data_IF_312756336854
#
_entry.id   IF_312756336854
#
_cell.length_a   1.000
_cell.length_b   1.000
_cell.length_c   1.000
_cell.angle_alpha   90.00
_cell.angle_beta   90.00
_cell.angle_gamma   90.00
#
_symmetry.space_group_name_H-M   'P 1'
#
loop_
_entity.id
_entity.type
_entity.pdbx_description
1 polymer ?
#
# COMPACT_ATOMS: atom_id res chain seq x y z
N UNK A 1 18.64 12.70 3.37
CA UNK A 1 16.94 12.40 3.08
C UNK A 1 16.38 11.28 3.98
N UNK A 2 15.34 11.80 4.32
CA UNK A 2 14.11 10.54 5.28
C UNK A 2 13.45 10.04 4.57
N UNK A 3 13.47 8.66 4.98
CA UNK A 3 12.43 7.42 4.21
C UNK A 3 11.58 7.28 5.05
N UNK A 4 10.23 7.22 5.17
CA UNK A 4 9.13 6.50 5.91
C UNK A 4 8.69 4.86 4.92
N UNK A 5 8.41 3.86 5.24
CA UNK A 5 8.25 2.54 5.01
C UNK A 5 6.78 2.16 6.12
N UNK A 6 5.79 2.33 5.38
CA UNK A 6 4.50 2.03 5.57
C UNK A 6 3.91 1.09 5.31
N UNK A 7 3.10 -0.01 5.85
CA UNK A 7 1.96 -0.94 5.63
C UNK A 7 0.47 0.15 4.82
N UNK A 8 0.02 -0.67 3.89
CA UNK A 8 -1.10 -0.31 3.42
C UNK A 8 -2.53 -0.64 4.10
N UNK A 9 -2.54 -1.90 3.96
CA UNK A 9 -4.22 -1.92 5.16
C UNK A 9 -3.91 -2.12 6.25
N UNK A 10 -4.61 -1.27 7.23
CA UNK A 10 -4.79 -0.97 8.81
C UNK A 10 -3.57 0.04 8.94
N UNK A 11 -2.87 0.57 8.46
CA UNK A 11 -2.15 1.72 8.52
C UNK A 11 -2.74 3.25 7.51
N UNK A 12 -2.68 3.08 6.04
CA UNK A 12 -3.23 4.20 5.40
C UNK A 12 -4.54 3.69 5.15
N UNK A 13 -5.31 3.02 5.06
CA UNK A 13 -6.60 3.08 4.83
C UNK A 13 -7.27 1.29 5.77
N UNK A 14 -8.48 1.49 5.69
CA UNK A 14 -9.36 0.29 6.45
C UNK A 14 -9.31 -0.89 5.84
N UNK A 15 -8.87 -2.13 6.22
CA UNK A 15 -8.75 -3.06 6.17
C UNK A 15 -10.16 -3.88 5.43
N UNK A 16 -9.89 -4.00 4.41
CA UNK A 16 -11.19 -5.00 3.66
C UNK A 16 -11.19 -6.26 4.36
N UNK A 17 -12.96 -7.17 4.26
CA UNK A 17 -13.04 -8.36 4.61
C UNK A 17 -13.32 -9.58 3.65
N UNK A 18 -11.74 -10.12 3.29
CA UNK A 18 -10.46 -10.40 4.48
C UNK A 18 -9.63 -8.85 3.66
N UNK A 19 -9.92 -8.57 2.22
CA UNK A 19 -9.15 -8.11 1.42
C UNK A 19 -9.77 -7.42 0.79
N UNK A 20 -9.26 -5.89 0.41
CA UNK A 20 -9.58 -4.71 -0.46
C UNK A 20 -9.44 -5.48 -1.79
N UNK A 21 -10.71 -5.87 -2.39
CA UNK A 21 -10.60 -6.46 -3.92
C UNK A 21 -11.10 -5.08 -4.64
N UNK A 22 -11.58 -4.15 -4.58
CA UNK A 22 -11.81 -3.34 -6.01
C UNK A 22 -11.15 -1.81 -5.65
N UNK A 23 -11.34 -1.01 -6.17
CA UNK A 23 -11.00 0.05 -6.03
C UNK A 23 -12.01 1.54 -4.91
N UNK A 24 -13.70 0.81 -5.62
CA UNK A 24 -14.69 1.43 -4.62
C UNK A 24 -14.92 0.85 -3.58
N UNK A 25 -13.62 0.16 -3.14
CA UNK A 25 -14.02 -0.60 -1.54
C UNK A 25 -12.93 0.30 -0.94
N UNK A 26 -11.77 1.13 -1.64
CA UNK A 26 -10.57 1.51 -0.91
C UNK A 26 -10.88 2.76 -0.22
N UNK A 27 -10.89 2.46 1.53
CA UNK A 27 -11.40 3.71 1.97
C UNK A 27 -10.17 4.42 2.91
N UNK A 28 -9.71 5.40 3.20
CA UNK A 28 -8.35 5.56 3.91
C UNK A 28 -8.97 5.98 5.39
N UNK A 29 -8.24 5.28 6.34
CA UNK A 29 -8.51 5.40 7.83
C UNK A 29 -8.41 7.39 8.16
N UNK A 30 -9.20 7.40 8.99
CA UNK A 30 -9.26 8.86 9.51
C UNK A 30 -8.02 9.50 9.53
N UNK A 31 -7.43 10.93 8.71
CA UNK A 31 -6.12 11.27 9.17
C UNK A 31 -4.78 10.71 8.66
N UNK A 32 -5.26 9.54 8.36
CA UNK A 32 -4.08 8.68 7.23
C UNK A 32 -3.80 10.16 6.22
N UNK A 33 -4.73 10.19 5.50
CA UNK A 33 -3.94 11.14 4.29
C UNK A 33 -3.46 12.60 5.11
N UNK A 34 -4.03 12.98 5.75
CA UNK A 34 -3.61 14.54 5.91
C UNK A 34 -2.18 14.25 7.06
N UNK A 35 -1.65 12.97 7.31
CA UNK A 35 -0.63 12.87 8.66
C UNK A 35 0.62 12.21 6.98
N UNK A 36 0.21 11.87 6.06
CA UNK A 36 1.48 11.46 4.92
C UNK A 36 1.65 13.40 4.50
N UNK A 37 0.55 13.89 4.47
CA UNK A 37 0.77 15.07 3.66
C UNK A 37 1.79 15.90 4.37
N UNK A 38 1.64 16.17 6.41
CA UNK A 38 2.92 16.21 7.11
C UNK A 38 4.08 15.99 6.53
N UNK A 39 3.96 14.35 6.78
CA UNK A 39 5.24 14.32 6.32
C UNK A 39 6.12 14.41 5.72
N UNK A 40 5.80 14.39 3.78
CA UNK A 40 5.89 14.63 3.00
C UNK A 40 6.61 16.74 3.09
N UNK A 41 5.57 17.21 4.08
CA UNK A 41 5.99 18.44 3.94
C UNK A 41 7.22 18.91 5.33
N UNK A 42 7.64 17.45 6.07
CA UNK A 42 8.51 17.47 6.95
C UNK A 42 10.15 16.89 6.27
N UNK A 43 9.95 16.80 5.04
CA UNK A 43 10.91 16.42 4.48
C UNK A 43 10.83 14.92 3.99
N UNK A 44 10.23 14.19 5.00
CA UNK A 44 10.10 12.94 4.06
C UNK A 44 9.86 12.15 3.27
N UNK A 45 10.35 11.86 2.44
CA UNK A 45 9.61 10.36 1.31
C UNK A 45 9.10 9.20 1.57
N UNK A 46 7.61 9.01 1.36
CA UNK A 46 6.93 7.92 2.23
C UNK A 46 6.85 6.54 0.68
N UNK A 47 7.51 5.52 1.33
CA UNK A 47 6.40 4.60 0.70
C UNK A 47 5.84 3.45 1.21
N UNK A 48 5.19 2.50 -0.05
CA UNK A 48 4.07 1.60 0.99
C UNK A 48 4.77 0.32 0.66
N UNK A 49 4.71 -0.64 1.58
CA UNK A 49 5.68 -1.81 1.96
C UNK A 49 4.30 -2.90 2.11
N UNK A 50 3.56 -3.93 1.05
CA UNK A 50 2.57 -4.41 1.79
C UNK A 50 2.67 -6.30 1.12
N UNK A 51 1.63 -6.86 1.69
CA UNK A 51 1.17 -8.04 1.24
C UNK A 51 -0.10 -8.16 0.31
N UNK A 52 -0.21 -8.54 -0.46
CA UNK A 52 -1.19 -8.70 -1.35
C UNK A 52 -1.45 -9.98 -2.11
N UNK A 53 -2.06 -10.84 -0.87
CA UNK A 53 -1.80 -12.56 -1.40
C UNK A 53 -3.51 -12.70 -2.39
N UNK A 54 -4.56 -11.52 -2.19
CA UNK A 54 -5.40 -11.52 -2.90
C UNK A 54 -5.23 -11.80 -4.98
N UNK A 55 -3.70 -11.27 -4.73
CA UNK A 55 -3.51 -11.04 -6.18
C UNK A 55 -2.97 -12.44 -7.06
N UNK A 56 -1.78 -13.37 -6.08
CA UNK A 56 -1.04 -14.65 -5.87
C UNK A 56 -2.53 -15.77 -5.89
N UNK A 57 -3.67 -15.33 -5.00
CA UNK A 57 -4.69 -16.24 -4.94
C UNK A 57 -5.64 -16.24 -5.80
N UNK A 58 -5.50 -15.48 -6.78
CA UNK A 58 -6.62 -15.14 -8.18
C UNK A 58 -7.63 -14.87 -7.74
N UNK A 59 -8.15 -13.69 -6.59
CA UNK A 59 -8.95 -13.10 -6.18
C UNK A 59 -9.57 -11.55 -7.38
N UNK A 60 -8.08 -10.65 -7.56
CA UNK A 60 -8.02 -9.90 -8.26
C UNK A 60 -6.87 -10.15 -9.55
N UNK A 61 -6.62 -9.18 -10.38
CA UNK A 61 -5.65 -9.10 -11.33
C UNK A 61 -4.89 -7.82 -11.07
N UNK A 62 -3.59 -8.00 -11.38
CA UNK A 62 -2.59 -6.89 -11.63
C UNK A 62 -3.51 -5.16 -11.85
N UNK A 63 -4.38 -5.40 -12.92
CA UNK A 63 -5.41 -4.32 -13.50
C UNK A 63 -6.14 -3.53 -12.33
N UNK A 64 -6.66 -4.47 -11.55
CA UNK A 64 -7.84 -4.38 -10.58
C UNK A 64 -6.36 -3.53 -9.35
N UNK A 65 -5.85 -4.40 -9.04
CA UNK A 65 -4.73 -3.74 -7.91
C UNK A 65 -4.35 -2.26 -8.20
N UNK A 66 -3.96 -2.36 -9.64
CA UNK A 66 -3.26 -1.09 -9.93
C UNK A 66 -4.42 0.52 -9.59
N UNK A 67 -5.55 0.10 -10.20
CA UNK A 67 -6.96 0.95 -10.18
C UNK A 67 -7.14 0.94 -8.51
N UNK A 68 -6.83 0.14 -7.39
CA UNK A 68 -7.10 0.26 -6.17
C UNK A 68 -6.02 1.73 -5.91
N UNK A 69 -4.30 0.97 -6.23
CA UNK A 69 -3.35 2.08 -6.03
C UNK A 69 -3.67 3.93 -6.92
N UNK A 70 -3.96 3.65 -8.16
CA UNK A 70 -4.71 4.64 -8.56
C UNK A 70 -5.70 5.61 -7.89
N UNK A 71 -6.77 5.35 -7.21
CA UNK A 71 -7.63 5.80 -6.35
C UNK A 71 -6.70 6.51 -4.96
N UNK A 72 -5.78 5.12 -4.45
CA UNK A 72 -5.18 5.61 -3.02
C UNK A 72 -4.31 7.11 -3.54
N UNK A 73 -3.86 7.10 -4.66
CA UNK A 73 -2.40 8.30 -5.06
C UNK A 73 -3.72 9.23 -5.59
N UNK A 74 -4.61 9.31 -5.93
CA UNK A 74 -5.68 10.61 -6.25
C UNK A 74 -6.19 11.09 -5.14
N UNK A 75 -6.69 10.34 -4.22
CA UNK A 75 -7.27 10.85 -2.49
C UNK A 75 -6.09 11.75 -2.03
N UNK A 76 -4.66 10.72 -1.98
CA UNK A 76 -3.85 11.77 -1.79
C UNK A 76 -3.34 12.93 -2.18
N UNK A 77 -2.96 13.07 -3.25
CA UNK A 77 -3.36 14.07 -4.03
C UNK A 77 -4.00 15.46 -3.93
N UNK A 78 -5.43 14.79 -3.75
CA UNK A 78 -6.41 15.68 -3.36
C UNK A 78 -6.00 16.82 -1.78
N UNK A 79 -5.14 16.23 -1.05
CA UNK A 79 -4.54 16.64 0.29
C UNK A 79 -3.45 17.10 0.06
N UNK A 80 -2.55 17.32 -1.12
CA UNK A 80 -1.26 17.50 -1.52
C UNK A 80 -0.38 16.59 -0.48
N UNK A 81 -0.77 15.28 -0.52
CA UNK A 81 0.42 13.99 -0.17
C UNK A 81 0.63 13.32 -1.22
N UNK A 82 1.78 12.58 -1.29
CA UNK A 82 2.38 12.11 -2.21
C UNK A 82 3.15 10.61 -1.33
N UNK A 83 2.63 9.40 -1.95
CA UNK A 83 3.38 8.15 -1.70
C UNK A 83 4.38 7.95 -3.05
N UNK A 84 5.73 7.63 -2.70
CA UNK A 84 6.24 7.75 -3.70
C UNK A 84 6.88 6.52 -4.34
N UNK A 85 6.65 5.25 -4.43
CA UNK A 85 6.23 3.92 -4.28
C UNK A 85 5.43 3.02 -3.55
N UNK A 86 5.49 2.04 -4.66
CA UNK A 86 4.34 1.07 -3.85
C UNK A 86 5.12 -0.22 -4.17
N UNK A 87 6.13 -0.81 -3.02
CA UNK A 87 5.96 -2.31 -3.10
C UNK A 87 4.98 -2.86 -2.74
N UNK A 88 5.06 -4.70 -3.64
CA UNK A 88 3.88 -5.19 -2.85
C UNK A 88 4.48 -7.00 -3.00
N UNK A 89 4.16 -7.64 -1.75
CA UNK A 89 4.38 -9.23 -2.19
C UNK A 89 2.82 -9.96 -3.00
N UNK A 90 2.91 -10.37 -3.59
CA UNK A 90 1.34 -11.06 -4.70
C UNK A 90 1.21 -12.39 -4.18
N UNK A 91 2.33 -12.83 -3.62
CA UNK A 91 1.79 -14.19 -3.05
C UNK A 91 1.36 -14.66 -1.75
N UNK A 92 0.64 -16.00 -1.89
CA UNK A 92 0.36 -16.76 -1.02
C UNK A 92 0.94 -16.69 0.10
N UNK A 93 0.57 -17.55 1.69
CA UNK A 93 1.43 -17.92 2.36
C UNK A 93 1.92 -19.32 2.17
N UNK A 94 1.38 -19.83 1.82
CA UNK A 94 1.54 -20.81 0.76
C UNK A 94 2.49 -21.15 0.01
N UNK A 95 2.89 -19.65 -0.82
CA UNK A 95 4.02 -19.44 -1.81
C UNK A 95 5.20 -19.71 -1.31
N UNK A 96 6.25 -20.28 -1.98
CA UNK A 96 7.33 -20.12 -1.34
C UNK A 96 8.32 -18.54 -1.91
N UNK A 97 8.39 -17.75 -1.42
CA UNK A 97 8.83 -16.52 -1.58
C UNK A 97 9.89 -15.87 -0.15
N UNK A 98 10.58 -14.52 -0.72
CA UNK A 98 11.26 -14.15 0.02
C UNK A 98 10.29 -12.69 0.61
N UNK A 99 9.91 -11.93 -0.39
CA UNK A 99 8.94 -10.84 -0.07
C UNK A 99 7.69 -10.89 0.42
N UNK A 100 7.40 -12.16 0.95
CA UNK A 100 5.98 -11.81 2.13
C UNK A 100 6.65 -11.14 3.54
N UNK A 101 6.20 -10.14 4.10
CA UNK A 101 6.11 -10.50 5.52
C UNK A 101 5.95 -10.97 6.53
N UNK A 102 6.77 -11.32 7.49
CA UNK A 102 7.76 -10.93 8.10
C UNK A 102 9.42 -11.03 7.24
N UNK A 103 9.23 -11.62 6.22
CA UNK A 103 10.78 -11.89 5.52
C UNK A 103 10.91 -10.17 5.15
N UNK A 104 12.19 -10.43 4.71
CA UNK A 104 12.53 -9.28 4.33
C UNK A 104 12.74 -8.77 2.65
N UNK A 105 11.84 -9.45 2.11
CA UNK A 105 12.58 -9.23 0.09
C UNK A 105 11.73 -8.27 0.11
N UNK A 106 10.71 -7.54 0.27
CA UNK A 106 10.17 -6.38 -0.04
C UNK A 106 11.15 -4.91 0.33
N UNK A 107 11.55 -4.96 1.43
CA UNK A 107 12.76 -3.95 1.99
C UNK A 107 14.16 -4.09 1.38
N UNK A 108 14.34 -5.68 0.63
CA UNK A 108 15.68 -4.93 0.12
C UNK A 108 15.56 -4.35 -1.39
N UNK A 109 14.15 -4.25 -1.53
CA UNK A 109 13.79 -3.69 -2.85
C UNK A 109 13.63 -2.28 -2.97
N UNK A 110 13.41 -1.89 -1.76
CA UNK A 110 13.58 -0.30 -1.46
C UNK A 110 14.94 0.20 -0.95
#
# INVERSE_FOLDING_TARGET
>A
MKLLILERDGTVNATGDPYITSADDWTPLPGALEAIARLNHAGYRVVIACNQPVLGGGLIDVATLNAIHGRMHKMLAAVGARVDAVFFCPHTPDDACTCRKPLPGLFEQI
#
